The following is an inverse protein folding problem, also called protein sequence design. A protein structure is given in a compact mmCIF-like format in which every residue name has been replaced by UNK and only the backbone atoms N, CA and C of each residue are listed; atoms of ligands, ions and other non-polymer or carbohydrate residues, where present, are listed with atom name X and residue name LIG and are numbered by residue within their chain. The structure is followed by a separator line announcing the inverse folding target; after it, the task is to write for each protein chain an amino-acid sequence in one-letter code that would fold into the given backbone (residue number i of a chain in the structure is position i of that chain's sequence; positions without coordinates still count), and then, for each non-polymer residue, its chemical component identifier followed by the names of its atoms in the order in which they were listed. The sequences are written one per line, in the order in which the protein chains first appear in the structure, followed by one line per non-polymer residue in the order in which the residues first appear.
data_IF_335546363648
#
_entry.id   IF_335546363648
#
_cell.length_a   1.000
_cell.length_b   1.000
_cell.length_c   1.000
_cell.angle_alpha   90.00
_cell.angle_beta   90.00
_cell.angle_gamma   90.00
#
_symmetry.space_group_name_H-M   'P 1'
#
loop_
_entity.id
_entity.type
_entity.pdbx_description
1 polymer ?
#
# COMPACT_ATOMS: atom_id res chain seq x y z
N UNK A 1 -7.62 -7.40 11.81
CA UNK A 1 -7.96 -6.65 10.71
C UNK A 1 -7.82 -5.20 10.76
N UNK A 2 -6.93 -4.89 10.67
CA UNK A 2 -6.50 -3.12 10.75
C UNK A 2 -6.42 -3.08 9.31
N UNK A 3 -5.99 -3.63 8.33
CA UNK A 3 -6.25 -3.95 6.86
C UNK A 3 -7.63 -4.87 6.64
N UNK A 4 -8.64 -4.28 6.15
CA UNK A 4 -9.93 -5.12 5.94
C UNK A 4 -10.41 -4.29 4.59
N UNK A 5 -10.52 -5.40 3.83
CA UNK A 5 -10.99 -5.42 2.79
C UNK A 5 -12.48 -5.47 2.00
N UNK A 6 -13.20 -5.39 3.42
CA UNK A 6 -14.63 -5.39 3.33
C UNK A 6 -15.19 -4.05 3.86
N UNK A 7 -14.28 -2.96 3.51
CA UNK A 7 -14.97 -1.32 4.33
C UNK A 7 -15.72 -0.67 3.30
N UNK A 8 -15.92 -1.27 2.47
CA UNK A 8 -16.75 -0.35 1.52
C UNK A 8 -18.21 -0.02 2.07
N UNK A 9 -18.59 -0.39 3.01
CA UNK A 9 -20.30 0.38 3.22
C UNK A 9 -19.32 1.50 3.87
N UNK A 10 -18.43 1.17 4.88
CA UNK A 10 -18.06 2.62 5.31
C UNK A 10 -17.37 3.59 5.05
N UNK A 11 -16.81 3.00 3.63
CA UNK A 11 -15.94 4.39 2.63
C UNK A 11 -17.23 5.12 2.08
N UNK A 12 -17.99 4.48 1.33
CA UNK A 12 -19.09 4.88 0.79
C UNK A 12 -19.71 5.93 1.95
N UNK A 13 -19.84 5.48 3.09
CA UNK A 13 -20.83 6.41 4.19
C UNK A 13 -19.78 7.36 4.09
N UNK A 14 -18.60 7.53 4.52
CA UNK A 14 -18.10 8.16 4.83
C UNK A 14 -17.58 9.52 3.82
N UNK A 15 -17.49 9.00 2.29
CA UNK A 15 -17.42 9.68 1.20
C UNK A 15 -16.16 10.61 1.13
N UNK A 16 -15.47 9.89 1.24
CA UNK A 16 -13.79 11.47 1.33
C UNK A 16 -13.31 11.13 0.54
N UNK A 17 -13.56 10.30 -0.39
CA UNK A 17 -12.75 9.97 -1.85
C UNK A 17 -13.08 10.97 -2.67
N UNK A 18 -14.37 11.79 -2.81
CA UNK A 18 -14.53 13.26 -4.11
C UNK A 18 -13.95 14.64 -3.07
N UNK A 19 -13.31 14.21 -2.29
CA UNK A 19 -12.52 15.59 -1.36
C UNK A 19 -11.38 15.50 -1.66
N UNK A 20 -10.52 16.60 -1.22
CA UNK A 20 -8.99 17.00 -1.73
C UNK A 20 -8.87 18.28 -1.30
N UNK A 21 -9.60 19.01 -0.13
CA UNK A 21 -9.51 20.26 0.33
C UNK A 21 -10.39 20.49 1.43
N UNK A 22 -11.04 21.76 1.18
CA UNK A 22 -12.29 22.13 2.10
C UNK A 22 -13.22 21.38 1.66
N UNK A 23 -14.43 20.91 2.35
CA UNK A 23 -15.50 21.04 2.05
C UNK A 23 -16.79 21.49 3.50
N UNK A 24 -16.76 22.37 3.04
CA UNK A 24 -17.87 22.58 3.94
C UNK A 24 -19.42 22.50 4.01
N UNK A 25 -19.82 21.85 3.07
CA UNK A 25 -21.14 20.65 2.83
C UNK A 25 -20.80 19.61 3.39
N UNK A 26 -19.86 19.40 3.70
CA UNK A 26 -19.22 17.68 4.10
C UNK A 26 -19.93 17.41 5.16
N UNK A 27 -21.00 16.15 5.39
CA UNK A 27 -21.71 16.24 6.05
C UNK A 27 -21.10 14.99 6.92
N UNK A 28 -20.53 14.67 8.35
CA UNK A 28 -19.62 13.82 8.96
C UNK A 28 -21.76 12.64 9.34
N UNK A 29 -20.79 11.27 8.93
CA UNK A 29 -21.63 10.69 9.51
C UNK A 29 -21.74 10.24 10.90
N UNK A 30 -23.11 10.21 11.43
CA UNK A 30 -23.61 9.73 12.97
C UNK A 30 -23.32 8.64 13.20
N UNK A 31 -23.41 8.50 14.46
CA UNK A 31 -22.82 7.17 15.47
C UNK A 31 -23.84 6.12 14.98
N UNK A 32 -25.02 6.41 14.96
CA UNK A 32 -25.72 4.95 14.69
C UNK A 32 -25.42 4.66 13.06
N UNK A 33 -26.05 6.24 12.10
CA UNK A 33 -24.99 5.11 10.58
C UNK A 33 -23.80 4.35 10.06
N UNK A 34 -22.85 5.06 11.57
CA UNK A 34 -21.65 4.58 11.16
C UNK A 34 -21.62 2.76 11.70
N UNK A 35 -22.43 2.80 13.05
CA UNK A 35 -22.50 1.51 13.76
C UNK A 35 -23.89 0.35 12.63
N UNK A 36 -24.33 1.02 11.99
CA UNK A 36 -25.03 -0.12 10.71
C UNK A 36 -24.53 -0.30 9.54
N UNK A 37 -23.66 0.92 8.97
CA UNK A 37 -22.49 0.72 8.33
C UNK A 37 -21.94 -0.63 8.76
N UNK A 38 -20.92 -0.75 9.77
CA UNK A 38 -20.19 -1.46 10.28
C UNK A 38 -20.35 -3.15 10.25
N UNK A 39 -21.99 -3.29 10.65
CA UNK A 39 -22.63 -4.23 10.30
C UNK A 39 -22.59 -4.99 9.38
N UNK A 40 -22.37 -4.21 8.38
CA UNK A 40 -22.05 -5.22 6.83
C UNK A 40 -20.43 -5.22 6.36
N UNK A 41 -19.62 -4.61 7.12
CA UNK A 41 -18.17 -5.10 7.08
C UNK A 41 -18.04 -6.41 7.65
N UNK A 42 -16.67 -6.96 7.67
CA UNK A 42 -15.95 -8.02 8.33
C UNK A 42 -15.39 -8.87 7.18
N UNK A 43 -13.72 -9.47 7.00
CA UNK A 43 -13.54 -10.54 6.51
C UNK A 43 -14.17 -11.66 6.26
N UNK A 44 -14.06 -11.98 7.79
CA UNK A 44 -15.18 -13.11 8.04
C UNK A 44 -16.57 -13.16 7.38
N UNK A 45 -16.74 -12.85 6.38
CA UNK A 45 -18.11 -12.72 5.81
C UNK A 45 -17.96 -13.07 4.61
N UNK A 46 -16.66 -13.07 4.28
CA UNK A 46 -16.09 -13.75 2.96
C UNK A 46 -15.89 -15.23 2.95
N UNK A 47 -16.97 -15.66 2.44
CA UNK A 47 -16.61 -17.45 2.27
C UNK A 47 -15.87 -17.60 0.62
N UNK A 48 -14.85 -18.92 0.53
CA UNK A 48 -14.36 -19.09 -0.83
C UNK A 48 -15.14 -20.46 -0.88
N UNK A 49 -15.98 -20.74 -1.72
CA UNK A 49 -15.87 -22.73 -2.09
C UNK A 49 -15.13 -22.77 -2.72
N UNK A 50 -14.23 -23.88 -2.28
CA UNK A 50 -13.31 -24.65 -2.74
C UNK A 50 -13.50 -25.89 -2.84
N UNK A 51 -14.45 -25.97 -3.19
CA UNK A 51 -15.52 -27.20 -2.97
C UNK A 51 -16.08 -27.53 -4.89
N UNK A 52 -16.19 -25.99 -5.68
CA UNK A 52 -16.22 -25.63 -6.31
C UNK A 52 -15.39 -26.25 -7.35
N UNK A 53 -15.77 -27.05 -8.76
CA UNK A 53 -15.17 -27.90 -9.56
C UNK A 53 -15.22 -26.71 -10.72
N UNK A 54 -16.04 -25.64 -10.53
CA UNK A 54 -16.18 -24.72 -11.55
C UNK A 54 -15.14 -23.74 -12.00
N UNK A 55 -13.96 -24.04 -12.42
CA UNK A 55 -12.79 -23.20 -13.27
C UNK A 55 -12.71 -22.19 -13.74
N UNK A 56 -14.49 -22.32 -14.88
CA UNK A 56 -14.52 -21.21 -15.69
C UNK A 56 -14.76 -19.98 -15.25
N UNK A 57 -15.19 -19.75 -14.33
CA UNK A 57 -15.60 -18.30 -13.99
C UNK A 57 -15.26 -18.29 -11.83
N UNK A 58 -13.92 -18.35 -11.43
CA UNK A 58 -13.61 -18.60 -9.95
C UNK A 58 -14.39 -17.16 -9.41
N UNK A 59 -14.96 -16.11 -9.38
CA UNK A 59 -15.39 -15.49 -8.78
C UNK A 59 -16.91 -15.93 -8.41
N UNK A 60 -17.76 -17.21 -9.13
CA UNK A 60 -18.71 -17.99 -8.71
C UNK A 60 -18.25 -18.57 -7.27
N UNK A 61 -17.37 -18.94 -7.22
CA UNK A 61 -17.03 -19.42 -5.85
C UNK A 61 -16.74 -18.05 -4.71
N UNK A 62 -17.21 -17.18 -4.44
CA UNK A 62 -16.49 -16.37 -3.73
C UNK A 62 -18.28 -15.82 -3.15
N UNK A 63 -18.61 -15.89 -1.78
CA UNK A 63 -19.74 -15.30 -1.53
C UNK A 63 -19.80 -14.29 -0.30
N UNK A 64 -20.54 -13.18 -0.46
CA UNK A 64 -20.27 -12.03 0.38
C UNK A 64 -20.95 -12.09 1.40
N UNK A 65 -22.19 -12.74 1.87
CA UNK A 65 -22.77 -12.71 2.67
C UNK A 65 -23.36 -11.24 3.33
N UNK A 66 -23.41 -10.55 2.39
CA UNK A 66 -24.05 -8.85 2.64
C UNK A 66 -22.76 -7.99 3.05
N UNK A 67 -21.86 -8.40 2.30
CA UNK A 67 -20.58 -7.28 2.61
C UNK A 67 -20.11 -6.91 1.17
N UNK A 68 -19.40 -6.10 1.03
CA UNK A 68 -19.00 -5.19 -0.23
C UNK A 68 -17.29 -5.49 -0.49
N UNK A 69 -16.58 -5.93 -1.21
CA UNK A 69 -15.22 -5.73 -1.28
C UNK A 69 -14.76 -4.07 -1.65
N UNK A 70 -13.85 -3.67 -0.80
CA UNK A 70 -12.91 -2.13 -1.79
C UNK A 70 -11.54 -2.79 -1.39
N UNK A 71 -10.87 -3.19 -2.61
CA UNK A 71 -9.43 -3.22 -3.22
C UNK A 71 -8.43 -1.98 -3.18
N UNK A 72 -8.86 -0.82 -2.85
CA UNK A 72 -8.59 0.12 -3.27
C UNK A 72 -6.57 0.41 -2.79
N UNK A 73 -6.55 -0.28 -1.66
CA UNK A 73 -5.46 -0.46 -0.41
C UNK A 73 -4.62 -1.35 -0.96
N UNK A 74 -5.20 -2.29 -1.70
CA UNK A 74 -4.20 -3.45 -2.32
C UNK A 74 -4.38 -3.44 -3.78
N UNK A 75 -5.06 -2.93 -4.80
CA UNK A 75 -5.16 -3.22 -5.97
C UNK A 75 -4.20 -2.68 -7.01
N UNK A 76 -3.35 -1.53 -6.52
CA UNK A 76 -2.43 -0.73 -7.18
C UNK A 76 -1.04 -2.31 -6.92
N UNK A 77 -0.75 -2.24 -5.43
CA UNK A 77 0.01 -3.36 -5.58
C UNK A 77 0.13 -4.49 -6.49
N UNK A 78 -0.98 -4.96 -6.24
CA UNK A 78 -1.47 -6.51 -7.20
C UNK A 78 -1.11 -6.21 -8.69
N UNK A 79 -1.44 -4.59 -9.57
CA UNK A 79 -1.46 -4.20 -10.70
C UNK A 79 0.05 -4.91 -11.22
N UNK A 80 0.46 -4.16 -10.28
CA UNK A 80 2.39 -4.38 -10.15
C UNK A 80 3.17 -5.71 -10.46
N UNK A 81 2.61 -6.43 -9.77
CA UNK A 81 2.39 -8.20 -9.77
C UNK A 81 2.09 -8.40 -11.21
N UNK A 82 0.66 -8.31 -11.14
CA UNK A 82 0.13 -8.44 -12.50
C UNK A 82 0.94 -8.61 -13.67
N UNK A 83 1.26 -7.24 -13.89
CA UNK A 83 2.33 -6.45 -14.99
C UNK A 83 3.62 -7.20 -15.03
N UNK A 84 4.36 -7.88 -13.71
CA UNK A 84 5.81 -8.09 -13.79
C UNK A 84 5.59 -9.11 -13.62
N UNK A 85 4.39 -10.47 -13.87
CA UNK A 85 4.66 -11.60 -14.07
C UNK A 85 4.38 -11.58 -15.64
N UNK A 86 3.48 -11.03 -16.06
CA UNK A 86 3.43 -10.84 -17.36
C UNK A 86 4.53 -10.97 -18.53
N UNK A 87 5.34 -9.86 -17.55
CA UNK A 87 6.56 -9.28 -18.52
C UNK A 87 7.79 -10.28 -18.24
N UNK A 88 7.87 -10.75 -16.90
CA UNK A 88 8.72 -11.84 -16.80
C UNK A 88 8.79 -12.73 -17.79
N UNK A 89 7.51 -13.76 -17.76
CA UNK A 89 6.88 -14.58 -18.87
C UNK A 89 7.26 -14.27 -20.17
N UNK A 90 6.84 -13.06 -21.01
CA UNK A 90 7.00 -13.23 -22.12
C UNK A 90 8.40 -12.30 -22.75
N UNK A 91 9.24 -11.86 -21.30
CA UNK A 91 10.79 -11.09 -21.90
C UNK A 91 11.70 -11.61 -21.01
N UNK A 92 11.58 -12.57 -20.27
CA UNK A 92 12.99 -13.02 -19.18
C UNK A 92 13.06 -15.02 -19.34
N UNK A 93 11.85 -15.47 -20.30
CA UNK A 93 12.05 -16.76 -20.47
C UNK A 93 13.45 -17.02 -21.76
N UNK A 94 13.51 -16.13 -22.34
CA UNK A 94 14.58 -16.34 -23.40
C UNK A 94 16.44 -16.37 -23.17
N UNK A 95 16.83 -16.62 -22.21
CA UNK A 95 17.84 -15.92 -21.68
C UNK A 95 18.27 -17.55 -20.99
N UNK A 96 19.23 -18.37 -21.53
CA UNK A 96 20.32 -19.10 -21.14
C UNK A 96 21.58 -18.37 -20.47
N UNK A 97 21.22 -16.50 -21.16
CA UNK A 97 22.59 -16.02 -20.51
C UNK A 97 22.19 -15.46 -18.62
N UNK A 98 22.42 -16.50 -17.89
CA UNK A 98 22.58 -16.04 -16.92
C UNK A 98 21.93 -14.73 -15.73
N UNK A 99 21.09 -14.84 -15.23
CA UNK A 99 19.92 -13.85 -14.78
C UNK A 99 20.89 -12.64 -14.50
N UNK A 100 21.58 -12.50 -13.59
CA UNK A 100 22.72 -11.88 -12.73
C UNK A 100 23.36 -11.04 -14.01
N UNK A 101 23.43 -11.37 -14.99
CA UNK A 101 24.07 -10.66 -15.90
C UNK A 101 22.86 -9.47 -17.01
N UNK A 102 21.63 -10.13 -16.81
CA UNK A 102 20.54 -9.22 -17.42
C UNK A 102 20.19 -8.19 -16.27
N UNK A 103 19.73 -8.40 -14.97
CA UNK A 103 19.21 -7.38 -13.67
C UNK A 103 20.30 -6.27 -13.85
N UNK A 104 21.43 -6.86 -13.85
CA UNK A 104 22.77 -5.86 -13.93
C UNK A 104 22.72 -4.80 -15.17
N UNK A 105 22.40 -4.64 -16.49
CA UNK A 105 22.16 -4.30 -17.27
C UNK A 105 21.04 -3.69 -17.54
N UNK A 106 20.00 -3.96 -17.73
CA UNK A 106 18.70 -3.89 -17.73
C UNK A 106 17.57 -3.47 -16.59
N UNK A 107 17.04 -2.61 -16.48
CA UNK A 107 15.81 -2.40 -15.29
C UNK A 107 14.98 -1.76 -15.43
N UNK A 108 13.66 -1.70 -14.85
CA UNK A 108 12.67 -1.49 -15.15
C UNK A 108 11.75 -0.73 -13.52
N UNK A 109 11.19 0.14 -13.97
CA UNK A 109 10.23 0.57 -13.00
C UNK A 109 9.08 0.90 -13.28
N UNK A 110 8.05 0.05 -12.74
CA UNK A 110 6.46 0.40 -12.61
C UNK A 110 5.93 0.96 -11.84
N UNK A 111 4.55 2.08 -12.19
CA UNK A 111 4.08 2.76 -11.30
C UNK A 111 2.48 2.95 -11.28
N UNK A 112 1.97 2.45 -10.27
CA UNK A 112 0.39 2.99 -10.52
C UNK A 112 0.32 3.10 -8.88
N UNK A 113 0.22 4.53 -9.59
CA UNK A 113 0.05 5.57 -7.99
C UNK A 113 1.14 5.74 -7.23
N UNK A 114 0.73 5.45 -6.31
CA UNK A 114 1.50 5.67 -5.13
C UNK A 114 2.38 4.16 -4.59
N UNK A 115 2.04 3.41 -5.77
CA UNK A 115 3.02 2.19 -5.70
C UNK A 115 4.14 2.08 -6.65
N UNK A 116 5.29 1.64 -6.31
CA UNK A 116 6.26 1.42 -7.44
C UNK A 116 6.82 0.25 -7.14
N UNK A 117 7.52 -0.50 -8.38
CA UNK A 117 8.50 -1.59 -8.50
C UNK A 117 9.35 -1.43 -9.35
N UNK A 118 10.62 -1.50 -8.70
CA UNK A 118 11.42 -1.50 -9.13
C UNK A 118 12.65 -2.67 -9.69
N UNK A 119 13.18 -3.25 -10.39
CA UNK A 119 13.52 -4.52 -11.16
C UNK A 119 15.10 -4.21 -11.84
N UNK A 120 16.30 -4.67 -11.38
CA UNK A 120 17.38 -4.76 -11.95
C UNK A 120 18.45 -3.29 -11.49
N UNK A 121 19.03 -2.82 -12.75
CA UNK A 121 19.50 -1.64 -12.72
C UNK A 121 19.27 -0.53 -13.40
N UNK A 122 20.07 0.89 -13.17
CA UNK A 122 19.63 2.48 -14.32
C UNK A 122 20.86 1.72 -15.32
N UNK A 123 20.23 2.40 -16.35
CA UNK A 123 21.16 2.08 -17.37
C UNK A 123 23.05 2.53 -16.98
N UNK A 124 23.26 3.48 -16.06
CA UNK A 124 24.56 3.69 -15.57
C UNK A 124 25.15 2.66 -14.13
N UNK A 125 24.28 1.49 -14.57
CA UNK A 125 24.94 0.18 -13.53
C UNK A 125 24.51 0.62 -11.95
N UNK A 126 24.22 1.50 -11.64
CA UNK A 126 23.82 1.75 -10.59
C UNK A 126 22.43 1.35 -9.81
N UNK A 127 22.41 1.31 -8.41
CA UNK A 127 20.64 0.92 -7.99
C UNK A 127 19.87 2.05 -8.69
N UNK A 128 18.22 1.94 -8.45
CA UNK A 128 17.38 2.74 -8.56
C UNK A 128 17.32 3.63 -6.96
N UNK A 129 16.57 4.87 -7.72
CA UNK A 129 16.64 5.72 -6.11
C UNK A 129 14.98 6.16 -6.24
N UNK A 130 14.08 5.67 -5.35
CA UNK A 130 13.00 5.99 -5.46
C UNK A 130 12.62 7.11 -4.17
N UNK A 131 11.98 7.85 -4.55
CA UNK A 131 11.68 8.86 -3.87
C UNK A 131 10.17 8.70 -3.05
N UNK A 132 10.66 9.16 -1.17
CA UNK A 132 9.77 9.46 -0.09
C UNK A 132 8.97 10.51 -0.46
N UNK A 133 8.16 11.03 -0.96
CA UNK A 133 7.65 12.40 -1.06
C UNK A 133 7.55 13.09 0.32
N UNK A 134 7.75 14.30 0.25
CA UNK A 134 7.59 15.20 1.83
C UNK A 134 5.94 15.63 1.79
N UNK A 135 5.42 14.78 2.43
CA UNK A 135 3.63 14.75 3.12
C UNK A 135 3.53 16.65 3.53
N UNK A 136 4.27 17.13 4.08
CA UNK A 136 3.93 18.85 4.29
C UNK A 136 4.53 19.84 3.41
N UNK A 137 5.39 19.04 1.71
CA UNK A 137 5.75 19.63 0.58
C UNK A 137 5.24 19.32 -0.54
N UNK A 138 5.37 20.50 -1.31
CA UNK A 138 4.29 20.41 -2.98
C UNK A 138 4.67 19.03 -3.22
N UNK A 139 3.41 19.11 -4.27
CA UNK A 139 3.46 17.56 -4.97
C UNK A 139 4.85 16.89 -5.09
N UNK A 140 5.70 17.52 -5.84
CA UNK A 140 7.08 16.89 -6.35
C UNK A 140 7.96 17.06 -4.91
N UNK A 141 7.57 17.75 -4.21
CA UNK A 141 8.94 17.54 -2.84
C UNK A 141 9.29 16.00 -2.38
N UNK A 142 10.27 16.01 -2.01
CA UNK A 142 10.96 14.71 -1.78
C UNK A 142 11.14 14.53 -0.52
N UNK A 143 10.97 13.88 1.16
CA UNK A 143 11.91 14.03 1.91
C UNK A 143 13.29 13.36 1.92
N UNK A 144 13.32 12.12 1.23
CA UNK A 144 14.47 11.22 0.83
C UNK A 144 13.98 9.90 -0.25
N UNK A 145 15.19 9.85 -0.36
CA UNK A 145 15.16 8.69 -0.91
C UNK A 145 15.27 7.62 -0.91
N UNK A 146 14.95 6.09 -0.82
CA UNK A 146 15.32 4.92 -0.79
C UNK A 146 16.23 4.58 -1.81
N UNK A 147 17.54 3.80 -1.58
CA UNK A 147 18.68 3.97 -2.68
C UNK A 147 18.21 1.98 -2.47
N UNK A 148 18.07 1.27 -3.86
CA UNK A 148 17.84 0.01 -4.30
C UNK A 148 19.50 -0.86 -4.44
N UNK A 149 19.76 -1.61 -4.14
CA UNK A 149 21.01 -2.18 -4.78
C UNK A 149 20.83 -2.59 -6.38
N UNK A 150 22.01 -2.54 -6.81
CA UNK A 150 21.97 -2.83 -8.55
C UNK A 150 21.89 -3.81 -8.40
N UNK A 151 21.00 -4.35 -9.34
CA UNK A 151 20.95 -5.90 -10.03
C UNK A 151 19.27 -6.42 -9.12
N UNK A 152 18.97 -5.12 -8.08
CA UNK A 152 17.67 -6.39 -7.64
C UNK A 152 16.84 -6.90 -8.18
N UNK A 153 16.34 -7.98 -7.54
CA UNK A 153 15.35 -8.72 -8.33
C UNK A 153 14.49 -8.36 -8.22
N UNK A 154 13.30 -7.98 -7.16
CA UNK A 154 12.08 -6.95 -6.99
C UNK A 154 12.11 -6.65 -5.89
N UNK A 155 12.02 -5.20 -6.14
CA UNK A 155 10.88 -4.21 -4.91
C UNK A 155 10.26 -3.52 -5.31
N UNK A 156 9.03 -3.90 -4.18
CA UNK A 156 7.89 -2.97 -4.09
C UNK A 156 7.77 -1.79 -2.85
N UNK A 157 7.30 -0.83 -3.28
CA UNK A 157 7.36 0.32 -2.51
C UNK A 157 6.03 0.74 -2.79
N UNK A 158 5.35 1.06 -1.44
CA UNK A 158 3.51 1.83 -1.60
C UNK A 158 3.85 2.56 -0.28
N UNK A 159 3.32 3.77 -0.39
CA UNK A 159 2.76 4.53 0.56
C UNK A 159 0.96 5.00 0.73
N UNK A 160 1.11 4.76 1.92
CA UNK A 160 -0.37 5.48 2.44
C UNK A 160 -0.08 6.50 3.18
N UNK A 161 -0.66 7.46 3.49
CA UNK A 161 -0.75 9.04 3.80
C UNK A 161 -2.43 9.46 3.63
N UNK A 162 -2.54 10.51 4.60
CA UNK A 162 -3.47 11.06 4.66
C UNK A 162 -3.81 12.67 3.85
N UNK A 163 -2.85 12.73 3.29
CA UNK A 163 -2.58 14.24 2.08
C UNK A 163 -3.25 13.74 0.74
N UNK A 164 -3.18 12.73 0.75
CA UNK A 164 -3.96 12.15 -1.06
C UNK A 164 -5.30 12.38 -0.95
N UNK A 165 -6.38 12.12 -0.31
CA UNK A 165 -7.62 12.21 -0.22
C UNK A 165 -8.07 12.69 1.01
N UNK A 166 -8.35 13.69 1.56
CA UNK A 166 -9.09 14.33 2.87
C UNK A 166 -10.09 15.60 2.65
N UNK A 167 -10.85 15.64 3.37
CA UNK A 167 -11.67 17.19 3.57
C UNK A 167 -11.57 17.67 5.21
N UNK A 168 -11.34 18.94 4.49
CA UNK A 168 -11.42 19.34 5.84
C UNK A 168 -12.62 20.16 6.52
N UNK A 169 -13.31 19.65 7.59
CA UNK A 169 -14.54 20.10 7.98
C UNK A 169 -14.12 20.61 9.60
N UNK A 170 -14.94 22.05 9.83
CA UNK A 170 -14.36 23.27 11.07
C UNK A 170 -13.18 22.87 11.49
N UNK A 171 -12.42 22.87 10.76
CA UNK A 171 -10.64 22.62 11.10
C UNK A 171 -10.13 21.25 11.27
N UNK A 172 -10.77 20.38 11.42
CA UNK A 172 -10.81 18.98 11.66
C UNK A 172 -10.59 18.35 10.21
N UNK A 173 -9.19 17.42 10.09
CA UNK A 173 -9.01 16.72 8.63
C UNK A 173 -9.80 15.46 8.97
N UNK A 174 -10.76 15.12 7.73
CA UNK A 174 -10.72 13.64 7.87
C UNK A 174 -10.27 13.41 6.54
N UNK A 175 -9.60 11.73 6.40
CA UNK A 175 -8.80 11.29 5.39
C UNK A 175 -9.52 9.79 5.04
N UNK A 176 -9.39 9.30 3.86
CA UNK A 176 -10.09 8.17 3.33
C UNK A 176 -9.59 6.93 4.46
N UNK A 177 -8.64 6.93 4.58
CA UNK A 177 -7.88 6.05 5.57
C UNK A 177 -8.78 5.74 6.87
N UNK A 178 -10.15 4.87 6.66
CA UNK A 178 -10.86 4.50 7.91
C UNK A 178 -10.28 3.43 8.59
N UNK A 179 -10.22 3.25 9.66
CA UNK A 179 -9.90 2.44 11.15
C UNK A 179 -11.44 1.51 11.34
N UNK A 180 -10.94 0.30 10.97
CA UNK A 180 -12.32 -0.54 11.31
C UNK A 180 -12.74 -0.96 12.55
N UNK A 181 -12.04 -0.35 14.05
CA UNK A 181 -11.77 -0.37 15.19
C UNK A 181 -12.40 0.74 15.26
N UNK A 182 -12.59 1.92 14.94
CA UNK A 182 -13.07 3.01 15.44
C UNK A 182 -14.51 3.46 14.92
N UNK A 183 -14.39 3.12 13.51
CA UNK A 183 -14.99 3.32 12.55
C UNK A 183 -14.87 4.84 11.71
N UNK A 184 -13.70 5.59 11.96
CA UNK A 184 -13.56 6.84 11.54
C UNK A 184 -11.89 6.90 11.17
N UNK A 185 -12.07 7.71 10.11
CA UNK A 185 -10.26 8.14 9.57
C UNK A 185 -9.69 7.93 10.82
N UNK A 186 -8.47 6.47 10.38
CA UNK A 186 -7.22 6.39 11.36
C UNK A 186 -6.28 7.64 12.21
N UNK A 187 -6.56 7.86 13.27
CA UNK A 187 -5.80 8.58 14.46
C UNK A 187 -4.63 7.62 14.45
N UNK A 188 -3.21 7.45 13.98
CA UNK A 188 -2.33 6.79 14.08
C UNK A 188 -1.14 7.60 14.63
N UNK A 189 -1.29 9.05 14.72
CA UNK A 189 -0.42 10.19 14.89
C UNK A 189 0.64 10.08 13.60
N UNK A 190 0.54 9.85 12.39
CA UNK A 190 1.09 9.59 11.45
C UNK A 190 0.27 10.42 10.28
N UNK A 191 1.31 10.91 9.36
CA UNK A 191 1.20 11.83 8.03
C UNK A 191 1.30 10.66 6.80
N UNK A 192 2.35 9.95 6.75
CA UNK A 192 2.76 8.85 5.78
C UNK A 192 3.23 7.83 6.73
N UNK A 193 3.23 6.42 5.73
CA UNK A 193 4.03 4.96 5.45
C UNK A 193 4.32 5.03 4.55
N UNK A 194 5.64 5.13 4.07
CA UNK A 194 6.05 3.89 2.96
C UNK A 194 6.55 2.98 3.35
N UNK A 195 6.36 1.62 2.83
CA UNK A 195 6.56 0.34 3.15
C UNK A 195 7.51 -0.23 2.12
N UNK A 196 8.62 -1.10 2.21
CA UNK A 196 9.12 -1.74 1.38
C UNK A 196 9.32 -3.23 1.04
N UNK A 197 8.89 -3.79 0.20
CA UNK A 197 9.02 -5.36 0.16
C UNK A 197 9.12 -5.92 -0.89
N UNK A 198 10.08 -7.04 -0.68
CA UNK A 198 11.46 -7.46 -1.80
C UNK A 198 11.47 -8.93 -2.42
N UNK A 199 12.43 -9.36 -2.36
CA UNK A 199 12.36 -11.12 -2.77
C UNK A 199 12.70 -11.69 -1.56
N UNK A 200 12.89 -11.20 -0.45
CA UNK A 200 12.95 -11.73 0.93
C UNK A 200 11.77 -11.54 1.87
N UNK A 201 11.02 -11.01 1.35
CA UNK A 201 9.50 -10.95 2.33
C UNK A 201 8.85 -11.66 2.26
N UNK A 202 7.88 -12.10 2.85
CA UNK A 202 7.21 -13.39 3.60
C UNK A 202 6.09 -14.23 2.27
N UNK A 203 5.91 -13.21 1.44
CA UNK A 203 4.97 -13.86 0.24
C UNK A 203 5.87 -12.75 -1.07
N UNK A 204 7.29 -13.18 -1.94
CA UNK A 204 8.53 -12.53 -2.53
C UNK A 204 7.35 -12.03 -3.87
N UNK A 205 6.49 -13.38 -4.45
CA UNK A 205 5.83 -13.23 -5.49
C UNK A 205 4.31 -12.25 -5.58
N UNK A 206 4.18 -11.93 -4.31
CA UNK A 206 2.89 -11.24 -4.07
C UNK A 206 3.31 -9.71 -3.46
N UNK A 207 4.70 -9.43 -3.49
CA UNK A 207 5.36 -8.11 -3.25
C UNK A 207 4.99 -6.69 -3.08
N UNK A 208 4.38 -6.54 -4.34
CA UNK A 208 3.04 -5.24 -4.68
C UNK A 208 2.15 -5.05 -3.87
N UNK A 209 1.01 -6.25 -4.22
CA UNK A 209 0.10 -6.57 -2.80
C UNK A 209 0.82 -6.13 -1.97
N UNK A 210 1.30 -6.98 -1.28
CA UNK A 210 1.80 -7.08 0.50
C UNK A 210 2.56 -5.73 0.76
N UNK A 211 2.89 -4.45 -0.03
CA UNK A 211 3.64 -3.36 -0.22
C UNK A 211 2.12 -2.64 0.17
N UNK A 212 1.58 -2.47 -0.70
CA UNK A 212 0.32 -2.11 -0.83
C UNK A 212 -0.57 -1.69 0.36
N UNK A 213 -1.03 -2.87 0.49
CA UNK A 213 -2.13 -3.78 1.91
C UNK A 213 -1.03 -3.00 3.32
N UNK A 214 0.12 -3.84 3.03
CA UNK A 214 0.87 -3.18 4.37
C UNK A 214 1.24 -1.63 4.71
N UNK A 215 1.28 -0.89 3.66
CA UNK A 215 1.23 0.13 3.79
C UNK A 215 -0.09 0.91 4.88
N UNK A 216 -1.19 1.04 4.49
CA UNK A 216 -2.35 1.03 4.78
C UNK A 216 -2.63 0.80 6.49
N UNK A 217 -2.07 -0.86 6.54
CA UNK A 217 -2.31 -1.53 7.54
C UNK A 217 -1.39 -0.86 8.67
N UNK A 218 -0.17 -0.76 8.61
CA UNK A 218 0.61 0.36 9.29
C UNK A 218 0.41 1.56 9.60
N UNK A 219 -0.08 2.34 8.39
CA UNK A 219 -0.71 3.45 8.87
C UNK A 219 -1.98 3.40 10.06
N UNK A 220 -2.70 3.05 9.64
CA UNK A 220 -3.94 2.44 10.80
C UNK A 220 -3.39 2.21 12.06
N UNK A 221 -2.05 1.37 12.09
CA UNK A 221 -1.60 0.58 13.53
C UNK A 221 -1.09 1.57 14.64
N UNK A 222 -0.55 2.43 13.63
CA UNK A 222 0.50 3.70 14.15
C UNK A 222 1.86 2.60 14.32
N UNK A 223 3.34 3.71 14.13
CA UNK A 223 4.61 3.16 14.50
C UNK A 223 4.56 2.33 15.40
N UNK A 224 4.67 2.32 16.39
CA UNK A 224 5.41 0.93 17.43
C UNK A 224 4.52 -0.72 17.31
N UNK A 225 2.76 -0.44 17.24
CA UNK A 225 2.47 -1.71 16.67
C UNK A 225 2.51 -2.52 15.23
N UNK A 226 3.15 -1.44 14.40
CA UNK A 226 3.48 -1.94 13.18
C UNK A 226 5.00 -2.57 13.29
N UNK A 227 5.86 -2.05 13.79
CA UNK A 227 7.20 -3.19 13.99
C UNK A 227 7.01 -4.63 14.12
N UNK A 228 5.74 -5.35 15.02
CA UNK A 228 5.71 -6.56 15.07
C UNK A 228 5.20 -7.15 13.73
N UNK A 229 4.39 -6.52 12.75
CA UNK A 229 4.04 -6.76 11.81
C UNK A 229 4.68 -6.73 10.64
N UNK A 230 5.52 -5.68 10.22
CA UNK A 230 6.78 -5.46 9.25
C UNK A 230 7.58 -6.68 9.59
N UNK A 231 7.82 -6.61 10.89
CA UNK A 231 9.06 -8.21 11.11
C UNK A 231 8.38 -9.19 10.94
N UNK A 232 6.96 -9.86 11.19
CA UNK A 232 6.26 -11.22 10.05
C UNK A 232 6.16 -11.07 9.35
N UNK A 233 6.18 -10.01 8.38
CA UNK A 233 6.27 -9.89 6.58
C UNK A 233 7.77 -9.86 6.40
N UNK A 234 8.87 -9.74 6.84
CA UNK A 234 9.96 -9.25 6.32
C UNK A 234 10.05 -8.28 5.36
N UNK A 235 9.01 -6.95 5.69
CA UNK A 235 9.00 -5.85 5.55
C UNK A 235 9.95 -4.87 6.35
N UNK A 236 10.35 -3.57 5.73
CA UNK A 236 10.85 -2.68 6.14
C UNK A 236 9.53 -1.29 5.76
N UNK A 237 10.11 0.01 6.77
CA UNK A 237 9.00 1.14 6.48
C UNK A 237 10.19 2.60 6.59
N UNK A 238 9.47 3.26 6.15
CA UNK A 238 9.92 4.66 6.54
C UNK A 238 8.36 5.13 7.12
N UNK A 239 8.16 5.71 8.44
CA UNK A 239 7.06 6.82 9.26
C UNK A 239 7.25 8.00 9.17
N UNK A 240 6.73 8.61 9.04
CA UNK A 240 6.27 10.43 8.96
C UNK A 240 5.49 10.55 10.29
N UNK A 241 6.01 10.77 11.30
CA UNK A 241 4.53 11.34 12.31
C UNK A 241 4.11 12.96 12.10
N UNK A 242 3.29 13.53 13.10
CA UNK A 242 2.34 14.42 12.99
C UNK A 242 3.31 16.03 12.86
N UNK A 243 4.69 15.76 13.74
CA UNK A 243 5.26 16.86 14.07
C UNK A 243 6.82 16.78 12.73
N UNK A 244 6.03 15.92 11.49
CA UNK A 244 7.03 15.74 10.29
C UNK A 244 8.42 14.36 10.80
N UNK A 245 8.43 14.05 12.17
CA UNK A 245 9.93 13.98 12.30
C UNK A 245 10.05 12.16 11.78
N UNK A 246 10.95 11.82 11.22
CA UNK A 246 11.17 10.63 10.39
C UNK A 246 11.69 9.67 10.83
N UNK A 247 10.99 8.28 10.66
CA UNK A 247 11.70 6.87 12.05
C UNK A 247 11.67 6.04 10.15
N UNK A 248 12.65 5.54 10.61
CA UNK A 248 13.57 4.43 9.60
C UNK A 248 13.42 2.87 10.27
N UNK A 249 12.80 2.12 9.64
CA UNK A 249 13.39 0.60 10.30
C UNK A 249 14.61 0.32 9.76
N UNK A 250 15.51 -0.74 10.58
CA UNK A 250 16.58 -0.50 10.43
C UNK A 250 17.19 -1.41 8.89
N UNK A 251 16.50 -2.38 8.35
CA UNK A 251 16.43 -2.78 6.93
C UNK A 251 16.97 -1.89 5.80
N UNK A 252 16.14 -0.94 6.65
CA UNK A 252 16.52 0.53 5.97
C UNK A 252 17.35 2.11 5.24
N UNK A 253 17.60 1.85 7.41
CA UNK A 253 18.57 2.78 7.64
C UNK A 253 20.12 3.33 6.90
N UNK A 254 20.43 2.24 5.88
CA UNK A 254 22.16 3.02 5.42
C UNK A 254 21.52 2.87 3.92
N UNK A 255 20.48 2.38 3.30
CA UNK A 255 19.43 2.66 2.19
C UNK A 255 18.92 4.07 2.16
N UNK A 256 18.33 4.51 2.75
CA UNK A 256 17.54 5.87 3.66
C UNK A 256 18.18 7.17 2.95
N UNK A 257 18.45 7.69 1.90
CA UNK A 257 19.36 8.90 1.84
C UNK A 257 18.57 10.08 2.20
N UNK A 258 18.93 11.76 2.75
CA UNK A 258 17.98 12.55 2.71
C UNK A 258 19.09 13.72 2.01
N UNK A 259 18.59 14.18 0.62
CA UNK A 259 19.68 14.96 -0.23
C UNK A 259 19.42 16.16 0.05
#
# INVERSE_FOLDING_TARGET
GSLDITLRPLIDLWGIEEYSGNGEDFIIPSEDELISASEKTGYDRIEIDAASENTYNPLENIILNGTQIDLGSVGKGYSLDHVYNEFVEEYMTDRDEAEERAYNKRGMVLSVGGSIMAVGSRSDGTGFRIGVRDPNGRVNDTLGYIRLEAGCKKACISTSGDYEKYVIKDGVRYHHIIDPSTLYPADSGLISVTVVCDENSAMPEYAGLLSDGLSTACYILGRENSLELLKKYKAEAVFVDENGELFVTDGLKDSFIRE
#
